data_IF_058377447508
#
_entry.id   IF_058377447508
#
_cell.length_a   1.000
_cell.length_b   1.000
_cell.length_c   1.000
_cell.angle_alpha   90.00
_cell.angle_beta   90.00
_cell.angle_gamma   90.00
#
_symmetry.space_group_name_H-M   'P 1'
#
loop_
_entity.id
_entity.type
_entity.pdbx_description
1 polymer ?
#
# COMPACT_ATOMS: atom_id res chain seq x y z
N UNK A 1 18.11 -17.76 38.09
CA UNK A 1 18.40 -17.72 36.78
C UNK A 1 17.00 -18.30 36.37
N UNK A 2 16.34 -19.56 36.51
CA UNK A 2 15.05 -19.99 36.04
C UNK A 2 14.09 -19.47 36.27
N UNK A 3 14.03 -18.84 37.51
CA UNK A 3 13.04 -17.45 38.17
C UNK A 3 12.87 -16.57 37.62
N UNK A 4 13.97 -15.92 37.02
CA UNK A 4 13.64 -14.58 36.26
C UNK A 4 12.79 -14.83 34.93
N UNK A 5 13.53 -15.94 34.24
CA UNK A 5 13.14 -16.56 32.35
C UNK A 5 11.14 -16.95 32.80
N UNK A 6 11.46 -17.08 33.74
CA UNK A 6 9.84 -17.86 34.19
C UNK A 6 9.11 -16.47 34.31
N UNK A 7 9.30 -15.71 35.08
CA UNK A 7 8.86 -13.95 35.42
C UNK A 7 8.38 -13.50 33.93
N UNK A 8 9.50 -13.75 33.32
CA UNK A 8 9.47 -12.85 31.84
C UNK A 8 8.80 -12.95 30.84
N UNK A 9 8.48 -14.61 30.87
CA UNK A 9 7.72 -15.43 30.27
C UNK A 9 6.12 -15.49 30.40
N UNK A 10 5.84 -14.98 32.14
CA UNK A 10 4.85 -15.05 32.60
C UNK A 10 4.63 -13.37 32.57
N UNK A 11 5.27 -12.48 32.35
CA UNK A 11 5.00 -10.89 32.17
C UNK A 11 4.24 -10.95 30.39
N UNK A 12 5.11 -11.78 29.52
CA UNK A 12 4.89 -11.32 28.20
C UNK A 12 3.94 -11.99 28.08
N UNK A 13 3.22 -13.05 28.22
CA UNK A 13 2.12 -13.75 28.27
C UNK A 13 1.03 -13.02 28.82
N UNK A 14 0.81 -12.30 30.19
CA UNK A 14 -0.17 -11.08 30.45
C UNK A 14 -0.23 -10.15 30.06
N UNK A 15 1.08 -9.73 29.22
CA UNK A 15 0.90 -8.18 28.05
C UNK A 15 0.31 -9.01 26.89
N UNK A 16 0.64 -9.91 26.76
CA UNK A 16 0.06 -10.27 25.22
C UNK A 16 -1.72 -10.97 25.29
N UNK A 17 -1.98 -11.16 26.71
CA UNK A 17 -3.14 -10.98 27.00
C UNK A 17 -3.86 -10.03 26.79
N UNK A 18 -3.13 -9.36 27.37
CA UNK A 18 -3.77 -7.87 27.81
C UNK A 18 -4.27 -6.77 26.67
N UNK A 19 -3.55 -7.21 25.54
CA UNK A 19 -3.43 -6.60 24.45
C UNK A 19 -4.59 -7.35 23.66
N UNK A 20 -4.83 -8.63 23.86
CA UNK A 20 -5.49 -9.62 23.04
C UNK A 20 -6.75 -8.81 23.90
N UNK A 21 -7.28 -8.39 25.03
CA UNK A 21 -8.42 -8.31 25.25
C UNK A 21 -9.17 -6.74 25.35
N UNK A 22 -7.71 -5.84 25.21
CA UNK A 22 -7.81 -4.68 24.32
C UNK A 22 -8.76 -4.53 23.08
N UNK A 23 -8.24 -5.55 22.17
CA UNK A 23 -8.18 -5.82 20.89
C UNK A 23 -9.76 -6.30 20.65
N UNK A 24 -10.08 -6.72 21.39
CA UNK A 24 -11.36 -7.86 21.45
C UNK A 24 -12.47 -6.74 22.10
N UNK A 25 -12.36 -6.36 22.65
CA UNK A 25 -12.97 -5.10 23.44
C UNK A 25 -13.19 -4.18 22.28
N UNK A 26 -11.67 -3.41 21.54
CA UNK A 26 -12.18 -2.48 20.42
C UNK A 26 -12.92 -3.35 19.34
N UNK A 27 -12.90 -4.21 18.87
CA UNK A 27 -13.81 -5.25 18.11
C UNK A 27 -14.93 -5.02 18.22
N UNK A 28 -15.52 -5.38 19.49
CA UNK A 28 -16.79 -5.32 19.90
C UNK A 28 -17.45 -4.25 20.11
N UNK A 29 -16.77 -3.08 20.53
CA UNK A 29 -16.99 -1.35 20.54
C UNK A 29 -17.29 -1.34 19.33
N UNK A 30 -16.59 -1.72 18.01
CA UNK A 30 -16.50 -1.45 16.54
C UNK A 30 -17.59 -1.89 15.73
N UNK A 31 -17.92 -3.45 16.12
CA UNK A 31 -19.34 -4.18 16.03
C UNK A 31 -20.52 -3.95 15.99
N UNK A 32 -20.63 -2.64 17.18
CA UNK A 32 -21.78 -2.52 18.00
C UNK A 32 -22.13 -0.85 17.06
N UNK A 33 -21.62 -0.54 16.24
CA UNK A 33 -21.73 0.58 15.19
C UNK A 33 -22.34 0.19 13.34
N UNK A 34 -23.09 0.57 13.24
CA UNK A 34 -23.58 0.31 11.73
C UNK A 34 -22.67 1.30 11.10
N UNK A 35 -21.59 2.08 11.43
CA UNK A 35 -20.74 2.49 10.52
C UNK A 35 -19.98 2.07 10.27
N UNK A 36 -19.28 2.30 8.19
CA UNK A 36 -18.36 1.98 7.81
C UNK A 36 -17.31 2.36 8.63
N UNK A 37 -15.91 1.96 8.54
CA UNK A 37 -14.58 1.88 9.17
C UNK A 37 -14.20 3.61 8.81
N UNK A 38 -13.54 4.23 9.26
CA UNK A 38 -12.52 5.29 8.80
C UNK A 38 -10.96 4.76 8.55
N UNK A 39 -10.40 4.88 7.51
CA UNK A 39 -8.64 4.52 7.63
C UNK A 39 -7.87 5.07 9.33
N UNK A 40 -8.77 6.42 9.48
CA UNK A 40 -7.91 7.01 10.87
C UNK A 40 -8.28 5.71 12.05
N UNK A 41 -9.52 5.44 12.34
CA UNK A 41 -9.52 4.21 13.15
C UNK A 41 -9.52 3.02 13.04
N UNK A 42 -8.90 2.50 11.86
CA UNK A 42 -8.03 1.16 11.28
C UNK A 42 -6.46 1.20 11.58
N UNK A 43 -5.85 2.21 11.02
CA UNK A 43 -4.47 2.04 10.82
C UNK A 43 -3.82 3.66 11.41
N UNK A 44 -4.41 4.16 12.40
CA UNK A 44 -3.30 5.44 13.27
C UNK A 44 -2.27 5.00 13.80
N UNK A 45 -2.35 3.57 14.32
CA UNK A 45 -0.88 3.40 15.15
C UNK A 45 -0.01 2.16 13.84
N UNK A 46 -0.55 1.82 13.00
CA UNK A 46 0.32 1.50 12.03
C UNK A 46 1.00 2.37 11.06
N UNK A 47 0.11 3.82 11.12
CA UNK A 47 1.06 4.95 10.86
C UNK A 47 1.75 5.61 10.86
N UNK A 48 2.06 5.47 12.96
CA UNK A 48 3.13 5.30 13.94
C UNK A 48 4.41 4.93 13.42
N UNK A 49 3.78 3.39 13.35
CA UNK A 49 4.90 2.52 13.36
C UNK A 49 6.13 2.40 12.26
N UNK A 50 5.21 3.16 10.99
CA UNK A 50 5.61 3.33 9.81
C UNK A 50 6.10 4.36 9.46
N UNK A 51 5.88 5.47 10.45
CA UNK A 51 6.70 6.75 10.60
C UNK A 51 6.26 7.65 9.19
N UNK A 52 4.76 7.53 9.31
CA UNK A 52 4.32 8.29 7.98
C UNK A 52 4.09 9.80 8.68
N UNK A 53 4.50 10.91 8.09
CA UNK A 53 5.05 12.27 8.14
C UNK A 53 3.33 12.60 8.38
N UNK A 54 3.36 13.86 9.97
CA UNK A 54 2.54 13.67 10.54
C UNK A 54 1.82 15.01 9.92
N UNK A 55 2.59 15.66 9.00
CA UNK A 55 1.55 16.34 8.18
C UNK A 55 1.30 16.02 7.22
N UNK A 56 1.77 15.28 6.58
CA UNK A 56 1.01 14.25 5.20
C UNK A 56 -0.55 13.77 5.80
N UNK A 57 -0.22 13.43 7.37
CA UNK A 57 -1.80 12.45 7.69
C UNK A 57 -2.09 14.03 7.66
N UNK A 58 -2.04 15.02 8.70
CA UNK A 58 -3.43 16.37 8.67
C UNK A 58 -3.57 16.81 7.13
N UNK A 59 -3.01 16.88 5.97
CA UNK A 59 -3.57 17.02 5.23
C UNK A 59 -4.42 16.23 4.66
N UNK A 60 -4.18 15.18 4.60
CA UNK A 60 -4.99 13.68 4.70
C UNK A 60 -6.32 13.95 4.89
N UNK A 61 -6.77 14.17 6.38
CA UNK A 61 -7.25 14.67 6.93
C UNK A 61 -8.23 15.43 6.96
N UNK A 62 -7.59 16.64 6.18
CA UNK A 62 -8.32 18.08 5.76
C UNK A 62 -9.01 18.12 4.51
N UNK A 63 -8.29 16.78 3.65
CA UNK A 63 -8.60 16.95 2.46
C UNK A 63 -10.29 16.23 2.05
N UNK A 64 -11.07 16.72 2.59
CA UNK A 64 -12.24 16.22 1.93
C UNK A 64 -12.71 17.12 0.91
N UNK A 65 -11.26 18.41 0.65
CA UNK A 65 -11.49 19.28 -0.88
C UNK A 65 -11.47 18.88 -1.78
N UNK A 66 -11.39 17.22 -2.58
CA UNK A 66 -11.12 17.17 -3.77
C UNK A 66 -11.92 16.02 -3.89
N UNK A 67 -12.88 15.44 -3.68
CA UNK A 67 -13.33 13.95 -3.61
C UNK A 67 -12.45 12.46 -3.20
N UNK A 68 -12.46 12.59 -1.90
CA UNK A 68 -11.99 11.59 -1.51
C UNK A 68 -12.48 11.31 -0.08
N UNK A 69 -12.44 10.17 0.40
CA UNK A 69 -13.29 9.00 1.30
C UNK A 69 -12.02 8.76 1.66
N UNK A 70 -12.50 9.10 3.23
CA UNK A 70 -11.93 8.37 4.68
C UNK A 70 -12.75 6.85 4.90
N UNK A 71 -13.27 6.56 4.55
CA UNK A 71 -14.05 5.28 4.23
C UNK A 71 -13.31 4.38 3.73
N UNK A 72 -13.74 2.78 4.20
CA UNK A 72 -12.56 1.62 3.54
C UNK A 72 -13.90 1.02 2.70
N UNK A 73 -13.96 0.95 1.95
CA UNK A 73 -15.07 1.04 0.96
C UNK A 73 -14.97 -0.51 -0.38
N UNK A 74 -13.13 -0.96 -0.30
CA UNK A 74 -13.08 -2.34 -0.82
C UNK A 74 -11.67 -3.16 0.18
N UNK A 75 -12.02 -4.01 -0.53
CA UNK A 75 -10.70 -5.00 0.34
C UNK A 75 -9.41 -5.16 -0.24
N UNK A 76 -8.85 -5.08 0.23
CA UNK A 76 -6.67 -4.74 -0.47
C UNK A 76 -6.17 -5.57 -0.24
N UNK A 77 -5.22 -6.22 -0.45
CA UNK A 77 -3.99 -7.08 -0.38
C UNK A 77 -2.94 -6.48 0.95
N UNK A 78 -2.61 -7.21 2.46
CA UNK A 78 -1.65 -7.03 2.98
C UNK A 78 -0.58 -5.72 2.77
N UNK A 79 0.02 -5.83 1.67
CA UNK A 79 1.14 -5.14 1.41
C UNK A 79 0.27 -3.76 0.76
N UNK A 80 -0.79 -3.36 0.70
CA UNK A 80 -1.26 -2.47 0.43
C UNK A 80 -2.24 -1.32 1.93
N UNK A 81 -0.63 -0.86 2.03
CA UNK A 81 -1.58 0.39 3.80
C UNK A 81 -1.87 1.51 3.42
N UNK A 82 -3.52 1.67 3.05
CA UNK A 82 -3.81 2.43 2.60
C UNK A 82 -3.49 4.17 3.52
N UNK A 83 -3.10 4.71 2.66
CA UNK A 83 -3.51 6.53 2.86
C UNK A 83 -4.88 6.86 3.07
N UNK A 84 -5.45 7.16 1.74
CA UNK A 84 -6.50 7.26 1.63
C UNK A 84 -7.82 6.54 0.51
N UNK A 85 -8.66 6.94 0.07
CA UNK A 85 -9.39 7.19 -1.36
C UNK A 85 -9.64 7.79 -1.86
N UNK A 86 -9.51 7.39 -3.44
CA UNK A 86 -10.23 8.54 -4.46
C UNK A 86 -12.07 8.39 -4.20
N UNK A 87 -12.77 9.72 -4.73
CA UNK A 87 -14.32 8.82 -4.86
C UNK A 87 -14.38 8.02 -6.02
N UNK A 88 -13.60 7.95 -6.82
CA UNK A 88 -13.75 7.38 -7.96
C UNK A 88 -13.10 5.68 -7.37
N UNK A 89 -12.78 5.63 -6.20
CA UNK A 89 -12.63 4.67 -5.67
C UNK A 89 -11.50 4.19 -5.50
N UNK A 90 -10.47 4.69 -5.95
CA UNK A 90 -8.96 4.62 -6.16
C UNK A 90 -7.95 4.30 -4.98
N UNK A 91 -7.54 3.47 -3.92
CA UNK A 91 -6.89 3.92 -3.51
C UNK A 91 -5.29 4.06 -3.28
N UNK A 92 -5.05 5.47 -2.72
CA UNK A 92 -3.43 5.45 -2.33
C UNK A 92 -2.87 4.44 -1.11
N UNK A 93 -2.24 4.31 -1.49
CA UNK A 93 -1.35 3.30 0.06
C UNK A 93 0.11 3.33 -0.38
N UNK A 94 0.65 3.44 0.93
CA UNK A 94 1.77 2.71 1.01
C UNK A 94 1.92 1.55 0.43
N UNK A 95 2.80 1.40 -0.30
CA UNK A 95 2.77 -0.30 -1.02
C UNK A 95 4.36 -0.84 -0.48
N UNK A 96 4.42 -1.87 0.44
CA UNK A 96 5.05 -2.32 0.97
C UNK A 96 5.19 -4.26 1.17
N UNK A 97 6.27 -4.56 0.75
CA UNK A 97 6.91 -6.05 0.82
C UNK A 97 7.47 -6.42 1.54
N UNK A 98 7.14 -6.86 2.97
CA UNK A 98 8.10 -7.01 4.53
C UNK A 98 9.03 -7.95 4.10
N UNK A 99 9.15 -8.72 3.41
CA UNK A 99 9.55 -10.09 3.70
C UNK A 99 11.04 -9.92 2.43
N UNK A 100 10.98 -9.18 1.70
CA UNK A 100 11.66 -8.67 0.15
C UNK A 100 12.20 -7.68 0.61
N UNK A 101 13.59 -7.60 0.15
CA UNK A 101 14.71 -6.28 0.06
C UNK A 101 13.82 -5.68 -1.47
N UNK A 102 13.17 -4.64 -0.99
CA UNK A 102 12.24 -3.95 -1.64
C UNK A 102 12.07 -2.38 -0.96
N UNK A 103 12.26 -1.21 -1.77
CA UNK A 103 11.85 -0.18 -0.77
C UNK A 103 10.37 -0.11 -0.83
N UNK A 104 10.10 0.49 -0.27
CA UNK A 104 8.64 0.74 0.07
C UNK A 104 8.20 2.21 -0.38
N UNK A 105 6.96 2.43 -1.75
CA UNK A 105 6.51 3.42 -2.56
C UNK A 105 5.19 3.85 -2.07
N UNK A 106 4.77 4.67 -2.12
CA UNK A 106 3.49 5.15 -2.59
C UNK A 106 2.69 4.91 -3.99
N UNK A 107 2.02 3.99 -4.14
CA UNK A 107 0.98 3.55 -5.23
C UNK A 107 -0.74 4.20 -5.87
N UNK A 108 -1.16 3.74 -6.40
CA UNK A 108 -2.36 4.19 -6.31
C UNK A 108 -2.50 2.67 -6.88
N UNK A 109 -3.57 1.93 -5.89
CA UNK A 109 -4.06 0.03 -6.27
C UNK A 109 -5.71 0.53 -6.44
N UNK A 110 -6.16 0.48 -7.64
CA UNK A 110 -7.47 0.36 -8.32
C UNK A 110 -8.14 -1.06 -7.96
N UNK A 111 -8.64 -1.46 -6.86
CA UNK A 111 -9.68 -2.74 -6.43
C UNK A 111 -10.44 -3.24 -7.44
N UNK A 112 -10.95 -1.95 -8.19
CA UNK A 112 -12.41 -2.49 -9.32
C UNK A 112 -11.56 -3.73 -10.65
N UNK A 113 -10.16 -3.23 -10.77
CA UNK A 113 -9.19 -3.65 -11.75
C UNK A 113 -8.28 -4.37 -11.05
N UNK A 114 -8.08 -4.80 -9.71
CA UNK A 114 -6.99 -5.69 -9.65
C UNK A 114 -6.05 -5.19 -10.04
N UNK A 115 -5.22 -4.02 -10.05
CA UNK A 115 -3.84 -3.15 -10.89
C UNK A 115 -3.58 -2.06 -9.77
N UNK A 116 -2.02 -2.07 -9.43
CA UNK A 116 -1.45 -0.90 -8.74
C UNK A 116 -0.28 -0.04 -9.57
N UNK A 117 -0.20 1.38 -9.78
CA UNK A 117 0.70 1.45 -9.84
C UNK A 117 1.47 2.43 -9.16
N UNK A 118 2.65 2.28 -9.20
CA UNK A 118 3.72 3.35 -8.55
C UNK A 118 3.59 4.70 -8.87
N UNK A 119 3.46 5.97 -7.81
CA UNK A 119 2.70 7.22 -8.02
C UNK A 119 3.78 7.75 -8.03
N UNK A 120 4.67 8.14 -6.71
CA UNK A 120 5.72 8.58 -5.76
C UNK A 120 6.69 7.26 -5.04
N UNK A 121 8.21 7.69 -5.21
CA UNK A 121 9.24 7.22 -4.20
C UNK A 121 9.27 7.22 -2.74
N UNK A 122 8.56 8.54 -2.42
CA UNK A 122 9.02 8.61 -0.94
C UNK A 122 8.25 9.84 -0.77
N UNK A 123 7.50 9.69 0.83
CA UNK A 123 6.30 10.89 1.08
C UNK A 123 6.43 12.48 0.51
N UNK A 124 8.21 12.25 0.14
CA UNK A 124 8.39 14.02 -0.39
C UNK A 124 7.50 14.56 -1.45
N UNK A 125 7.73 13.54 -2.51
CA UNK A 125 7.44 13.57 -4.37
C UNK A 125 6.23 13.63 -3.87
N UNK A 126 5.18 12.37 -3.05
CA UNK A 126 3.83 12.54 -2.97
C UNK A 126 3.30 13.73 -2.51
N UNK A 127 4.27 14.20 -1.64
CA UNK A 127 3.78 15.81 -1.37
C UNK A 127 3.35 17.14 -2.68
N UNK A 128 4.63 16.88 -3.22
CA UNK A 128 4.68 17.83 -4.75
C UNK A 128 3.08 17.56 -5.61
N UNK A 129 3.24 16.00 -5.79
CA UNK A 129 2.33 15.33 -6.97
C UNK A 129 0.60 15.77 -6.44
N UNK A 130 0.63 15.49 -4.44
CA UNK A 130 -0.54 16.14 -4.34
C UNK A 130 -1.16 17.57 -4.59
N UNK A 131 0.21 18.74 -4.06
CA UNK A 131 -0.01 19.78 -4.65
C UNK A 131 -0.56 20.19 -6.51
N UNK A 132 0.12 19.65 -7.25
CA UNK A 132 -0.31 19.46 -8.09
C UNK A 132 -1.58 18.99 -8.46
N UNK A 133 -2.34 18.23 -7.84
CA UNK A 133 -3.36 17.81 -8.51
C UNK A 133 -4.69 19.01 -7.32
N UNK A 134 -4.00 19.14 -6.57
CA UNK A 134 -5.23 20.40 -5.69
C UNK A 134 -4.91 21.48 -6.71
N UNK A 135 -4.12 22.16 -7.21
CA UNK A 135 -3.62 23.15 -8.37
C UNK A 135 -4.70 23.53 -9.28
N UNK A 136 -4.76 21.79 -10.05
CA UNK A 136 -5.40 21.05 -11.22
C UNK A 136 -7.00 21.20 -10.64
N UNK A 137 -6.95 21.03 -9.36
CA UNK A 137 -8.69 21.37 -9.41
C UNK A 137 -9.23 22.99 -8.98
N UNK A 138 -8.61 23.15 -8.12
CA UNK A 138 -8.51 24.59 -8.10
C UNK A 138 -8.54 25.43 -8.99
N UNK A 139 -7.61 24.86 -9.98
CA UNK A 139 -7.59 25.60 -11.42
C UNK A 139 -6.56 27.18 -11.36
N UNK A 140 -6.07 27.63 -9.70
CA UNK A 140 -5.40 28.56 -9.59
C UNK A 140 -4.53 28.31 -8.09
N UNK A 141 -3.69 29.49 -8.42
CA UNK A 141 -3.01 29.34 -7.23
C UNK A 141 -3.85 30.28 -5.65
N UNK A 142 -4.57 29.52 -4.97
CA UNK A 142 -5.67 30.03 -4.24
C UNK A 142 -4.75 29.95 -2.46
N UNK A 143 -5.38 30.61 -1.67
CA UNK A 143 -4.81 30.55 0.17
C UNK A 143 -4.40 29.35 0.44
N UNK A 144 -5.72 28.18 -0.24
CA UNK A 144 -5.67 27.23 0.52
C UNK A 144 -4.58 26.24 0.25
N UNK A 145 -3.68 26.28 -1.37
CA UNK A 145 -2.77 25.72 -1.94
C UNK A 145 -1.84 25.91 -1.29
N UNK A 146 -1.38 27.59 -0.88
CA UNK A 146 -0.40 28.25 -0.46
C UNK A 146 -0.34 27.65 1.04
N UNK A 147 -1.63 27.64 1.99
CA UNK A 147 -1.23 26.75 3.47
C UNK A 147 -1.07 25.24 3.42
N UNK A 148 -1.48 24.61 2.50
CA UNK A 148 -1.15 23.28 2.39
C UNK A 148 0.54 23.12 1.76
N UNK A 149 1.08 24.31 0.72
CA UNK A 149 2.69 23.85 0.91
C UNK A 149 3.34 24.22 1.84
N UNK A 150 2.81 24.64 2.55
CA UNK A 150 3.22 25.49 3.82
C UNK A 150 3.37 24.32 4.74
N UNK A 151 1.93 23.54 5.08
CA UNK A 151 1.80 22.64 5.54
C UNK A 151 2.60 21.20 5.34
N UNK A 152 2.74 21.26 4.21
CA UNK A 152 3.80 19.98 3.70
C UNK A 152 5.84 20.39 3.55
N UNK A 153 5.66 21.41 4.35
CA UNK A 153 7.24 21.83 3.72
C UNK A 153 7.56 21.82 2.75
N UNK A 154 6.85 22.42 1.26
CA UNK A 154 7.54 23.06 0.39
C UNK A 154 7.72 24.14 0.19
N UNK A 155 8.97 24.59 -0.19
CA UNK A 155 9.47 25.86 0.15
C UNK A 155 9.67 26.48 -1.19
N UNK A 156 9.49 25.74 -2.59
CA UNK A 156 9.43 26.43 -3.88
C UNK A 156 8.58 26.34 -4.19
N UNK A 157 7.32 26.53 -3.60
CA UNK A 157 6.05 26.82 -4.68
C UNK A 157 5.87 27.20 -5.82
N UNK A 158 6.00 28.54 -5.69
CA UNK A 158 5.82 29.21 -7.32
C UNK A 158 6.73 27.87 -8.65
N UNK A 159 7.98 27.11 -7.96
CA UNK A 159 8.34 26.43 -9.06
C UNK A 159 7.07 24.52 -9.45
N UNK A 160 6.40 25.07 -8.44
CA UNK A 160 5.40 23.75 -8.75
C UNK A 160 4.36 24.35 -9.64
N UNK A 161 4.15 25.80 -9.17
CA UNK A 161 2.73 26.39 -10.38
C UNK A 161 4.10 26.46 -11.70
N UNK A 162 4.89 27.19 -11.59
CA UNK A 162 5.48 27.29 -12.97
C UNK A 162 5.21 25.60 -13.88
N UNK A 163 5.83 24.52 -13.14
CA UNK A 163 5.01 23.11 -13.68
C UNK A 163 4.11 23.00 -13.93
N UNK A 164 3.11 23.41 -13.38
CA UNK A 164 1.82 23.28 -13.50
C UNK A 164 0.92 23.81 -14.47
N UNK A 165 1.51 24.81 -14.29
CA UNK A 165 1.02 26.32 -15.93
C UNK A 165 1.34 25.35 -17.11
N UNK A 166 2.35 24.89 -16.94
CA UNK A 166 3.06 24.38 -18.75
C UNK A 166 2.74 23.00 -19.07
N UNK A 167 2.06 22.44 -18.07
CA UNK A 167 2.05 20.79 -18.12
C UNK A 167 0.82 20.30 -17.54
N UNK A 168 0.30 21.26 -16.52
CA UNK A 168 -1.15 20.38 -15.59
C UNK A 168 -1.05 19.49 -14.57
N UNK A 169 -1.59 18.35 -14.91
CA UNK A 169 -1.37 17.67 -13.79
C UNK A 169 -0.72 15.77 -14.17
N UNK A 170 0.01 16.40 -15.80
CA UNK A 170 1.21 15.35 -16.01
C UNK A 170 2.84 15.43 -14.70
N UNK A 171 2.55 14.37 -13.86
CA UNK A 171 3.32 13.86 -13.01
C UNK A 171 5.11 13.76 -13.42
N UNK A 172 5.02 13.64 -15.11
CA UNK A 172 6.44 13.43 -15.70
C UNK A 172 6.96 14.87 -16.06
N UNK A 173 6.25 16.10 -15.78
CA UNK A 173 6.52 17.06 -15.80
C UNK A 173 7.92 17.70 -14.47
N UNK A 174 7.91 16.95 -13.03
CA UNK A 174 8.56 16.35 -12.27
C UNK A 174 9.99 16.15 -12.74
N UNK A 175 10.46 15.70 -13.85
CA UNK A 175 11.67 14.97 -13.93
C UNK A 175 12.52 16.12 -13.96
N UNK A 176 13.02 17.22 -13.92
CA UNK A 176 13.79 18.05 -13.58
C UNK A 176 14.15 18.76 -12.29
N UNK A 177 13.04 18.72 -11.30
CA UNK A 177 12.60 18.89 -10.11
C UNK A 177 13.86 18.02 -9.04
N UNK A 178 14.20 18.94 -8.14
CA UNK A 178 15.32 18.49 -7.29
C UNK A 178 15.00 17.10 -6.70
N UNK A 179 13.75 17.14 -5.72
CA UNK A 179 13.11 15.93 -5.56
C UNK A 179 12.71 14.70 -6.48
N UNK A 180 12.89 14.86 -7.45
CA UNK A 180 12.84 13.76 -8.45
C UNK A 180 13.76 13.49 -9.53
N UNK A 181 14.80 14.39 -9.86
CA UNK A 181 15.81 13.83 -10.77
C UNK A 181 16.66 12.72 -10.27
N UNK A 182 16.86 12.47 -9.16
CA UNK A 182 17.86 11.34 -8.83
C UNK A 182 17.28 10.00 -8.81
N UNK A 183 15.39 9.80 -8.46
CA UNK A 183 14.65 8.58 -8.00
C UNK A 183 13.45 9.20 -8.39
N UNK A 184 12.90 9.17 -9.89
CA UNK A 184 12.00 9.18 -10.30
C UNK A 184 10.95 7.92 -10.19
N UNK A 185 9.73 8.21 -9.77
CA UNK A 185 8.74 7.17 -10.06
C UNK A 185 8.26 6.72 -11.16
N UNK A 186 7.84 5.48 -11.23
CA UNK A 186 7.41 4.85 -12.58
C UNK A 186 5.94 5.83 -13.11
N UNK A 187 5.61 6.77 -12.54
CA UNK A 187 4.33 7.81 -12.41
C UNK A 187 4.98 9.08 -13.84
N UNK A 188 6.45 9.00 -13.64
CA UNK A 188 7.05 10.19 -14.44
C UNK A 188 7.42 9.53 -15.71
N UNK A 189 7.26 8.42 -16.08
CA UNK A 189 7.52 7.93 -17.36
C UNK A 189 6.08 7.66 -18.13
N UNK A 190 5.99 8.27 -19.29
CA UNK A 190 4.96 8.15 -20.08
C UNK A 190 4.98 6.51 -20.80
N UNK A 191 5.37 6.29 -21.45
CA UNK A 191 5.42 4.72 -22.24
C UNK A 191 6.85 3.78 -22.10
N UNK A 192 8.06 4.47 -21.73
CA UNK A 192 9.44 4.17 -22.04
C UNK A 192 9.92 3.64 -20.29
N UNK A 193 9.94 2.44 -19.95
CA UNK A 193 10.71 1.87 -18.78
C UNK A 193 12.04 1.80 -18.89
N UNK A 194 12.49 1.73 -19.73
CA UNK A 194 14.09 1.34 -20.16
C UNK A 194 15.07 1.62 -19.05
N UNK A 195 15.00 3.01 -18.56
CA UNK A 195 15.59 3.71 -18.01
C UNK A 195 15.38 3.82 -16.37
N UNK A 196 13.87 2.71 -16.17
CA UNK A 196 13.38 3.18 -14.88
C UNK A 196 14.65 2.16 -13.75
N UNK A 197 14.81 2.60 -12.49
CA UNK A 197 15.46 1.91 -11.74
C UNK A 197 15.37 1.63 -10.52
N UNK A 198 14.28 1.34 -10.06
CA UNK A 198 13.56 1.06 -8.72
C UNK A 198 13.00 -0.11 -9.13
N UNK A 199 12.37 -0.79 -7.83
CA UNK A 199 11.86 -2.28 -7.45
C UNK A 199 10.68 -2.59 -8.20
N UNK A 200 9.84 -1.33 -8.24
CA UNK A 200 8.27 -1.64 -9.10
C UNK A 200 8.41 -2.50 -10.32
N UNK A 201 7.77 -3.41 -10.38
CA UNK A 201 7.63 -4.40 -11.46
C UNK A 201 7.96 -3.61 -13.10
N UNK A 202 8.46 -3.75 -13.81
CA UNK A 202 8.02 -3.41 -15.12
C UNK A 202 7.72 -4.23 -16.02
N UNK A 203 7.28 -4.38 -17.40
CA UNK A 203 7.08 -4.88 -18.36
C UNK A 203 8.14 -5.88 -18.89
N UNK A 204 9.01 -6.00 -18.32
CA UNK A 204 10.86 -6.50 -18.72
C UNK A 204 10.56 -7.22 -17.72
N UNK A 205 10.69 -7.58 -16.12
CA UNK A 205 10.68 -8.41 -15.74
C UNK A 205 11.53 -9.58 -16.18
N UNK A 206 12.88 -9.72 -15.35
CA UNK A 206 13.44 -11.47 -15.52
C UNK A 206 12.59 -12.42 -14.35
N UNK A 207 13.29 -13.54 -14.42
CA UNK A 207 12.50 -14.32 -13.43
C UNK A 207 12.64 -13.84 -11.89
N UNK A 208 13.71 -13.45 -11.69
CA UNK A 208 14.13 -12.83 -10.50
C UNK A 208 12.89 -11.83 -10.34
N UNK A 209 12.84 -10.96 -10.64
CA UNK A 209 11.72 -9.90 -10.56
C UNK A 209 10.22 -10.35 -10.41
N UNK A 210 9.88 -11.17 -10.85
CA UNK A 210 8.50 -12.24 -11.26
C UNK A 210 8.15 -12.41 -9.32
N UNK A 211 10.11 -13.76 -8.48
CA UNK A 211 9.90 -13.63 -7.49
C UNK A 211 9.97 -12.79 -6.62
N UNK A 212 9.95 -11.32 -6.39
CA UNK A 212 9.46 -10.39 -6.31
C UNK A 212 8.52 -9.72 -6.52
N UNK A 213 7.24 -9.55 -6.66
CA UNK A 213 6.15 -9.34 -7.84
C UNK A 213 4.75 -9.93 -7.18
N UNK A 214 4.10 -9.63 -6.94
CA UNK A 214 2.43 -9.87 -6.51
C UNK A 214 1.67 -9.85 -7.76
N UNK A 215 0.55 -10.65 -8.03
CA UNK A 215 -0.24 -10.39 -9.58
C UNK A 215 -0.97 -9.39 -9.56
N UNK A 216 -1.49 -7.96 -8.46
CA UNK A 216 -1.68 -6.73 -8.71
C UNK A 216 -1.01 -5.42 -9.41
N UNK A 217 0.77 -5.63 -9.55
CA UNK A 217 1.51 -4.80 -10.10
C UNK A 217 1.76 -5.71 -11.20
N UNK A 218 1.63 -6.75 -11.95
CA UNK A 218 1.65 -7.30 -13.41
C UNK A 218 0.31 -6.78 -14.39
N UNK A 219 0.84 -5.84 -14.92
CA UNK A 219 -0.10 -5.23 -15.77
C UNK A 219 0.78 -4.41 -16.93
N UNK A 220 0.19 -3.84 -18.05
CA UNK A 220 0.46 -3.25 -19.58
C UNK A 220 0.47 -1.92 -19.25
N UNK A 221 0.21 -1.52 -17.95
CA UNK A 221 -0.59 -0.20 -18.09
C UNK A 221 -2.21 -0.32 -18.27
N UNK A 222 -2.70 0.82 -18.35
CA UNK A 222 -3.96 1.16 -18.77
C UNK A 222 -3.90 1.62 -20.36
N UNK A 223 -4.30 0.95 -20.95
CA UNK A 223 -5.00 1.62 -22.71
C UNK A 223 -6.29 1.62 -22.85
N UNK A 224 -6.72 2.91 -23.30
CA UNK A 224 -8.05 2.86 -23.70
C UNK A 224 -8.72 2.99 -22.02
N UNK A 225 -8.35 3.40 -21.20
CA UNK A 225 -9.45 3.60 -19.87
C UNK A 225 -9.45 2.51 -18.97
N UNK A 226 -8.96 1.09 -19.36
CA UNK A 226 -8.99 -0.44 -18.79
C UNK A 226 -7.05 -0.61 -19.12
N UNK A 227 -6.94 -1.63 -17.70
CA UNK A 227 -5.97 -1.92 -17.62
C UNK A 227 -5.67 -3.06 -18.65
N UNK A 228 -4.59 -3.31 -19.39
CA UNK A 228 -3.86 -4.32 -20.50
C UNK A 228 -3.12 -5.54 -19.35
N UNK A 229 -3.75 -6.48 -19.30
CA UNK A 229 -3.78 -7.65 -17.83
C UNK A 229 -3.02 -9.03 -19.10
N UNK A 230 -2.99 -8.76 -20.38
CA UNK A 230 -2.01 -9.99 -21.34
C UNK A 230 -0.89 -10.28 -20.32
N UNK A 231 -0.26 -9.26 -19.56
CA UNK A 231 1.23 -10.01 -19.17
C UNK A 231 0.86 -10.93 -18.01
N UNK A 232 -0.16 -10.94 -17.68
CA UNK A 232 -0.61 -12.33 -16.34
C UNK A 232 -1.17 -13.41 -17.08
N UNK A 233 -1.99 -12.81 -18.13
CA UNK A 233 -1.98 -14.28 -18.91
C UNK A 233 -0.92 -15.13 -19.42
N UNK A 234 0.26 -14.25 -19.87
CA UNK A 234 1.97 -14.58 -20.38
C UNK A 234 2.43 -15.39 -19.34
N UNK A 235 2.60 -14.69 -17.83
CA UNK A 235 2.99 -15.34 -17.17
C UNK A 235 2.84 -16.67 -16.83
N UNK A 236 1.39 -16.94 -16.79
CA UNK A 236 0.36 -17.91 -16.21
C UNK A 236 0.98 -18.82 -16.86
N UNK A 237 1.26 -18.89 -18.13
CA UNK A 237 1.43 -20.25 -18.81
C UNK A 237 3.04 -20.36 -19.11
N UNK A 238 4.01 -19.60 -18.24
CA UNK A 238 5.35 -19.82 -18.52
C UNK A 238 5.86 -21.21 -17.37
N UNK A 239 6.52 -21.65 -17.18
CA UNK A 239 7.02 -23.10 -16.37
C UNK A 239 7.95 -22.44 -15.69
N UNK A 240 9.03 -21.28 -15.54
CA UNK A 240 9.98 -20.71 -14.53
C UNK A 240 8.89 -19.54 -13.61
N UNK A 241 7.53 -19.33 -13.79
CA UNK A 241 6.79 -18.22 -12.93
C UNK A 241 6.65 -18.81 -11.51
N UNK A 242 6.53 -18.10 -10.97
CA UNK A 242 6.62 -18.30 -9.49
C UNK A 242 4.78 -19.36 -9.01
N UNK A 243 5.16 -19.93 -8.49
CA UNK A 243 3.31 -20.61 -8.11
C UNK A 243 2.73 -19.60 -7.74
N UNK A 244 2.63 -18.52 -6.94
CA UNK A 244 1.72 -17.45 -6.51
C UNK A 244 1.14 -16.77 -7.51
N UNK A 245 1.78 -16.57 -8.69
CA UNK A 245 1.51 -15.88 -9.86
C UNK A 245 0.66 -16.69 -11.08
N UNK A 246 0.93 -18.34 -11.15
CA UNK A 246 -0.11 -19.25 -11.90
C UNK A 246 -1.22 -19.22 -11.27
N UNK A 247 -1.75 -19.72 -10.35
CA UNK A 247 -3.25 -19.65 -10.04
C UNK A 247 -3.68 -19.09 -8.88
N UNK A 248 -5.21 -18.89 -8.81
CA UNK A 248 -5.70 -17.66 -8.14
C UNK A 248 -6.32 -18.52 -6.50
N UNK A 249 -5.87 -19.96 -6.92
CA UNK A 249 -6.04 -20.67 -5.23
C UNK A 249 -4.65 -20.44 -4.52
N UNK A 250 -4.50 -19.19 -3.72
CA UNK A 250 -3.65 -18.90 -2.85
C UNK A 250 -3.67 -19.85 -1.91
N UNK A 251 -4.43 -20.05 -1.13
CA UNK A 251 -4.25 -20.74 0.12
C UNK A 251 -3.22 -21.89 0.11
N UNK A 252 -3.17 -22.77 -0.34
CA UNK A 252 -2.77 -24.30 -0.72
C UNK A 252 -1.04 -23.65 -0.91
N UNK A 253 -1.04 -22.65 -2.17
CA UNK A 253 0.15 -21.93 -2.43
C UNK A 253 0.89 -21.28 -1.47
N UNK A 254 0.15 -20.91 -0.85
CA UNK A 254 0.78 -20.27 1.07
C UNK A 254 1.68 -21.02 1.67
N UNK A 255 0.25 -22.02 1.99
CA UNK A 255 0.67 -23.62 2.98
C UNK A 255 2.23 -23.84 2.90
N UNK A 256 2.22 -24.46 1.49
CA UNK A 256 3.23 -24.99 0.63
C UNK A 256 4.65 -24.00 1.03
N UNK A 257 4.75 -22.69 0.99
CA UNK A 257 5.60 -22.21 1.04
C UNK A 257 6.40 -21.75 2.37
N UNK A 258 5.34 -21.35 2.62
CA UNK A 258 5.49 -21.22 4.81
C UNK A 258 6.17 -22.62 5.06
N UNK A 259 5.30 -24.00 4.85
CA UNK A 259 5.87 -24.82 4.99
C UNK A 259 7.67 -24.90 4.85
N UNK A 260 7.88 -24.75 3.28
CA UNK A 260 9.31 -24.32 3.36
C UNK A 260 9.72 -23.25 3.56
N UNK A 261 9.43 -22.90 4.50
CA UNK A 261 10.55 -21.59 5.05
C UNK A 261 10.86 -20.30 4.38
N UNK A 262 10.11 -20.34 2.72
CA UNK A 262 10.02 -18.99 2.14
C UNK A 262 9.47 -17.93 2.58
N UNK A 263 9.45 -17.42 3.24
CA UNK A 263 8.49 -15.97 3.93
C UNK A 263 7.96 -15.39 2.72
N UNK A 264 9.35 -14.97 2.05
CA UNK A 264 9.38 -13.72 0.91
C UNK A 264 8.32 -14.16 -0.13
N UNK A 265 8.06 -15.62 -0.54
CA UNK A 265 7.63 -16.89 -1.29
C UNK A 265 5.81 -16.47 -1.04
N UNK A 266 5.84 -16.85 0.41
CA UNK A 266 4.90 -16.69 1.38
C UNK A 266 3.78 -15.49 1.39
N UNK A 267 4.58 -14.21 1.67
CA UNK A 267 4.78 -13.00 1.87
C UNK A 267 3.81 -12.72 0.51
N UNK A 268 4.78 -12.83 -1.12
CA UNK A 268 4.08 -12.58 -2.13
C UNK A 268 3.00 -13.39 -3.03
N UNK A 269 2.98 -14.54 -2.62
CA UNK A 269 1.44 -15.14 -2.38
C UNK A 269 0.21 -14.08 -1.61
N UNK A 270 0.18 -14.24 -0.43
CA UNK A 270 -0.78 -13.41 0.47
C UNK A 270 -0.94 -11.95 -0.26
N UNK A 271 0.05 -11.04 -0.91
CA UNK A 271 0.07 -10.13 -1.72
C UNK A 271 -0.26 -10.38 -3.01
N UNK A 272 -1.04 -11.44 -3.46
CA UNK A 272 -1.39 -11.79 -5.06
C UNK A 272 -2.88 -11.67 -4.98
N UNK A 273 -3.63 -11.62 -5.90
CA UNK A 273 -4.99 -12.09 -5.82
C UNK A 273 -5.37 -13.41 -5.69
N UNK A 274 -6.79 -13.34 -5.81
CA UNK A 274 -7.60 -14.72 -4.83
C UNK A 274 -7.89 -15.44 -4.23
N UNK A 275 -7.65 -14.75 -2.64
CA UNK A 275 -7.68 -14.82 -1.69
C UNK A 275 -9.63 -14.66 -1.42
N UNK A 276 -9.78 -15.24 -0.37
CA UNK A 276 -11.24 -14.82 0.72
C UNK A 276 -10.27 -14.49 2.17
N UNK A 277 -10.89 -13.07 2.14
CA UNK A 277 -10.56 -12.49 3.74
C UNK A 277 -10.23 -13.56 4.87
N UNK A 278 -11.62 -14.67 4.93
CA UNK A 278 -10.84 -15.55 6.18
C UNK A 278 -9.74 -15.95 6.09
N UNK A 279 -9.23 -16.55 5.21
CA UNK A 279 -7.94 -17.53 4.38
C UNK A 279 -7.04 -16.20 4.88
N UNK A 280 -7.33 -15.43 4.42
CA UNK A 280 -5.95 -14.34 4.41
C UNK A 280 -5.89 -13.54 5.61
N UNK A 281 -6.45 -13.67 6.67
CA UNK A 281 -6.69 -13.66 7.98
C UNK A 281 -5.45 -14.18 8.97
N UNK A 282 -6.00 -15.48 8.52
CA UNK A 282 -5.13 -16.64 9.42
C UNK A 282 -3.69 -16.81 8.39
N UNK A 283 -3.69 -17.08 7.44
CA UNK A 283 -2.50 -16.88 6.67
C UNK A 283 -1.52 -15.41 7.28
N UNK A 284 -2.00 -14.38 7.64
CA UNK A 284 -1.49 -13.25 7.53
C UNK A 284 -1.21 -13.57 9.47
N UNK A 285 -1.70 -13.53 10.15
CA UNK A 285 -1.42 -14.08 11.75
C UNK A 285 -0.47 -15.32 12.05
N UNK A 286 -0.78 -16.10 11.07
CA UNK A 286 0.69 -17.13 10.62
C UNK A 286 1.95 -16.41 10.42
N UNK A 287 2.52 -15.57 9.68
CA UNK A 287 3.11 -15.20 9.25
C UNK A 287 3.91 -14.49 10.64
N UNK A 288 2.84 -13.23 10.82
CA UNK A 288 3.47 -12.31 11.84
C UNK A 288 3.94 -13.30 13.45
N UNK A 289 3.44 -14.42 13.55
CA UNK A 289 3.42 -15.15 14.64
C UNK A 289 4.81 -15.64 14.07
N UNK A 290 5.38 -15.89 13.12
CA UNK A 290 6.97 -16.74 12.65
C UNK A 290 8.04 -15.68 13.08
N UNK A 291 7.63 -13.98 12.87
CA UNK A 291 9.04 -13.54 12.89
C UNK A 291 8.74 -12.14 14.12
N UNK A 292 9.49 -12.05 14.62
CA UNK A 292 9.56 -11.03 15.95
C UNK A 292 9.64 -9.30 15.37
N UNK A 293 9.15 -9.01 14.26
CA UNK A 293 9.01 -7.99 13.95
C UNK A 293 7.35 -7.21 15.05
N UNK A 294 7.87 -6.00 15.40
CA UNK A 294 6.28 -5.34 16.17
C UNK A 294 5.60 -4.53 15.23
N UNK A 295 6.82 -3.90 14.24
CA UNK A 295 5.89 -3.12 13.45
C UNK A 295 4.71 -3.85 12.05
N UNK A 296 5.52 -5.11 12.17
CA UNK A 296 4.34 -6.00 10.95
C UNK A 296 3.22 -6.76 12.11
N UNK A 297 3.48 -6.93 13.03
CA UNK A 297 2.47 -7.25 14.24
C UNK A 297 1.10 -6.38 14.27
N UNK A 298 1.19 -4.77 14.62
CA UNK A 298 0.76 -3.98 14.50
C UNK A 298 0.09 -3.37 12.76
N UNK A 299 0.82 -4.11 12.00
CA UNK A 299 0.00 -3.91 10.37
C UNK A 299 -0.95 -5.24 10.63
N UNK A 300 -0.52 -6.54 11.11
CA UNK A 300 -1.05 -7.77 10.95
C UNK A 300 -2.72 -7.77 11.65
N UNK A 301 -2.43 -7.10 12.59
CA UNK A 301 -3.79 -7.36 13.59
C UNK A 301 -4.51 -6.04 12.92
N UNK A 302 -4.32 -4.74 12.62
CA UNK A 302 -5.22 -3.76 12.69
C UNK A 302 -5.90 -3.80 10.78
N UNK A 303 -5.18 -4.76 10.25
CA UNK A 303 -5.58 -5.62 8.76
C UNK A 303 -6.51 -6.41 9.13
N UNK A 304 -6.35 -7.68 10.03
CA UNK A 304 -7.54 -8.38 10.19
C UNK A 304 -8.45 -7.80 10.79
N UNK A 305 -8.24 -6.59 11.46
CA UNK A 305 -9.66 -6.11 12.10
C UNK A 305 -10.28 -5.29 10.63
N UNK A 306 -10.39 -5.20 9.45
CA UNK A 306 -10.86 -4.96 8.77
C UNK A 306 -12.36 -5.34 8.64
N UNK A 307 -13.45 -4.16 8.76
CA UNK A 307 -14.82 -5.20 9.15
C UNK A 307 -15.22 -5.97 7.64
N UNK A 308 -14.91 -6.54 7.02
CA UNK A 308 -15.45 -7.29 5.76
C UNK A 308 -15.75 -8.56 6.25
N UNK A 309 -16.99 -9.15 5.20
CA UNK A 309 -17.08 -10.27 5.71
C UNK A 309 -16.11 -11.27 5.06
N UNK A 310 -15.89 -12.71 5.82
CA UNK A 310 -14.69 -14.03 5.45
C UNK A 310 -14.66 -14.28 3.91
N UNK A 311 -15.75 -13.89 3.22
CA UNK A 311 -16.02 -14.58 1.71
C UNK A 311 -15.43 -13.38 1.16
N UNK A 312 -15.69 -11.92 1.23
CA UNK A 312 -14.77 -11.18 0.49
C UNK A 312 -13.27 -11.44 0.21
N UNK A 313 -13.38 -11.62 -1.31
CA UNK A 313 -12.39 -11.47 -2.22
C UNK A 313 -11.91 -10.29 -2.50
N UNK A 314 -9.90 -10.50 -2.63
CA UNK A 314 -9.16 -9.94 -3.50
C UNK A 314 -8.33 -10.45 -4.38
#
# INVERSE_FOLDING_TARGET
MLDVLLKARKMDQLEISKQQTLLDKAIKKRQAGNDLYSFDDVFTETYKVLEVPKELLIVIHQMTLVGYQKKIGSLFPPCALPLWRTMSGVMVCEWRHWFCDRTPVVARFYPEHGVTLEWARNYTQLSYLILQNILTAEGEMCDDVQSLAKCLGIKDIMKVVGIWEDHGDDPAAFISHHSFRSNLPQSCYNDDLRSYNGDFPTDRGTTDDLKRTCSFELHNRFMGGKPVLDVRQRIRSSDESPPWLMCDKQLDVFNDLQAAGDLAAAWMSLCSSGWNYGDAKQALLSLAGTINDYRFKVLAENWCSLPFPDDVRY
#
